data_IF_355988617461
#
_entry.id   IF_355988617461
#
_cell.length_a   1.000
_cell.length_b   1.000
_cell.length_c   1.000
_cell.angle_alpha   90.00
_cell.angle_beta   90.00
_cell.angle_gamma   90.00
#
_symmetry.space_group_name_H-M   'P 1'
#
loop_
_entity.id
_entity.type
_entity.pdbx_description
1 polymer ?
#
# COMPACT_ATOMS: atom_id res chain seq x y z
N UNK A 1 -4.49 -5.56 11.02
CA UNK A 1 -5.53 -4.82 10.65
C UNK A 1 -5.89 -3.96 10.19
N UNK A 2 -5.52 -3.76 8.74
CA UNK A 2 -5.68 -2.40 8.00
C UNK A 2 -7.31 -2.30 7.61
N UNK A 3 -7.26 -1.46 8.71
CA UNK A 3 -9.12 -0.24 8.40
C UNK A 3 -9.39 0.67 7.04
N UNK A 4 -9.38 0.60 6.31
CA UNK A 4 -9.88 1.41 5.50
C UNK A 4 -10.75 2.00 5.30
N UNK A 5 -10.49 3.05 5.35
CA UNK A 5 -11.04 4.30 5.72
C UNK A 5 -11.43 5.02 4.46
N UNK A 6 -12.92 5.47 4.27
CA UNK A 6 -14.02 5.73 3.30
C UNK A 6 -13.94 7.55 3.72
N UNK A 7 -13.79 8.27 2.54
CA UNK A 7 -14.36 9.53 2.66
C UNK A 7 -15.82 9.92 2.09
N UNK A 8 -16.58 10.72 2.60
CA UNK A 8 -17.91 10.72 2.27
C UNK A 8 -17.94 11.81 1.08
N UNK A 9 -18.59 11.66 -0.58
CA UNK A 9 -18.57 12.46 -1.38
C UNK A 9 -20.09 13.51 -1.06
N UNK A 10 -20.70 13.17 -0.10
CA UNK A 10 -22.18 13.65 0.04
C UNK A 10 -22.18 13.66 1.19
N UNK A 11 -23.72 13.98 1.91
CA UNK A 11 -23.57 14.29 3.03
C UNK A 11 -24.32 13.10 3.98
N UNK A 12 -25.08 12.34 2.90
CA UNK A 12 -25.57 11.42 3.33
C UNK A 12 -25.18 9.98 1.95
N UNK A 13 -24.14 9.42 1.88
CA UNK A 13 -23.90 8.38 1.20
C UNK A 13 -24.26 7.12 1.55
N UNK A 14 -25.09 6.64 0.54
CA UNK A 14 -25.92 5.49 0.88
C UNK A 14 -25.00 4.46 0.00
N UNK A 15 -24.37 4.39 -0.91
CA UNK A 15 -24.10 3.24 -1.83
C UNK A 15 -22.13 3.73 -1.86
N UNK A 16 -21.36 2.31 -1.86
CA UNK A 16 -19.68 2.66 -1.53
C UNK A 16 -19.45 3.43 -2.46
N UNK A 17 -20.01 3.79 -3.78
CA UNK A 17 -19.56 4.60 -4.85
C UNK A 17 -19.61 6.33 -4.46
N UNK A 18 -20.59 6.40 -3.60
CA UNK A 18 -20.39 7.79 -3.19
C UNK A 18 -19.15 7.96 -1.91
N UNK A 19 -18.55 7.39 -1.60
CA UNK A 19 -17.96 7.57 -1.05
C UNK A 19 -15.79 7.65 -1.96
N UNK A 20 -15.10 8.59 -1.43
CA UNK A 20 -13.82 8.32 -2.39
C UNK A 20 -12.70 7.69 -1.06
N UNK A 21 -12.02 6.37 -1.52
CA UNK A 21 -10.97 5.79 -0.29
C UNK A 21 -9.74 6.87 -0.48
N UNK A 22 -9.45 6.94 0.70
CA UNK A 22 -8.26 7.77 1.95
C UNK A 22 -6.57 7.60 0.92
N UNK A 23 -6.76 6.47 0.07
CA UNK A 23 -5.41 6.14 -0.82
C UNK A 23 -5.59 6.94 -1.84
N UNK A 24 -6.46 7.77 -2.22
CA UNK A 24 -6.45 8.71 -2.79
C UNK A 24 -5.84 9.91 -2.68
N UNK A 25 -5.75 10.60 -1.56
CA UNK A 25 -5.11 11.35 -0.70
C UNK A 25 -3.46 11.23 -0.30
N UNK A 26 -3.50 9.50 -0.27
CA UNK A 26 -1.92 9.70 0.55
C UNK A 26 -1.15 9.42 -0.70
N UNK A 27 -1.51 9.27 -1.93
CA UNK A 27 -1.20 8.84 -2.84
C UNK A 27 -0.03 10.33 -3.19
N UNK A 28 0.13 11.56 -2.97
CA UNK A 28 1.02 12.72 -3.26
C UNK A 28 2.14 11.95 -2.03
N UNK A 29 2.13 11.39 -1.04
CA UNK A 29 2.74 11.08 -0.10
C UNK A 29 3.44 9.87 0.04
N UNK A 30 2.49 9.02 -0.49
CA UNK A 30 3.05 7.41 -0.96
C UNK A 30 4.17 6.94 -1.14
N UNK A 31 5.17 8.29 -2.17
CA UNK A 31 6.08 7.79 -2.49
C UNK A 31 7.28 8.12 -1.26
N UNK A 32 7.28 8.74 -0.15
CA UNK A 32 7.98 9.06 0.93
C UNK A 32 7.60 7.96 1.52
N UNK A 33 6.69 7.20 1.66
CA UNK A 33 6.05 5.95 2.80
C UNK A 33 6.79 4.49 2.11
N UNK A 34 7.26 4.66 1.01
CA UNK A 34 7.65 3.23 0.15
C UNK A 34 8.99 3.18 0.91
N UNK A 35 9.16 2.09 2.12
CA UNK A 35 10.51 1.36 2.12
C UNK A 35 10.65 0.71 1.14
N UNK A 36 12.65 0.49 1.23
CA UNK A 36 13.05 0.32 -0.18
C UNK A 36 13.11 -1.29 -0.11
N UNK A 37 12.73 -1.96 0.84
CA UNK A 37 12.53 -3.08 1.11
C UNK A 37 10.69 -3.77 0.84
N UNK A 38 10.03 -2.26 0.68
CA UNK A 38 9.09 -2.75 0.26
C UNK A 38 8.71 -2.89 -1.21
N UNK A 39 8.77 -4.31 -1.54
CA UNK A 39 8.73 -4.73 -3.36
C UNK A 39 6.84 -5.11 -3.32
N UNK A 40 5.83 -5.47 -2.67
CA UNK A 40 4.51 -5.20 -3.16
C UNK A 40 3.75 -4.49 -3.08
N UNK A 41 2.68 -3.93 -3.99
CA UNK A 41 2.39 -2.88 -4.56
C UNK A 41 3.27 -1.93 -4.92
N UNK A 42 3.95 -1.81 -5.72
CA UNK A 42 5.35 -1.29 -6.21
C UNK A 42 5.02 -1.63 -7.63
N UNK A 43 5.10 -0.68 -8.77
CA UNK A 43 5.47 -1.01 -10.24
C UNK A 43 6.84 -1.42 -10.85
N UNK A 44 7.27 -2.39 -11.12
CA UNK A 44 8.90 -3.01 -11.47
C UNK A 44 9.27 -3.46 -10.51
N UNK A 45 8.35 -3.64 -9.04
CA UNK A 45 9.55 -4.87 -7.98
C UNK A 45 8.50 -6.27 -8.25
N UNK A 46 9.27 -6.87 -7.87
CA UNK A 46 8.62 -8.55 -7.64
C UNK A 46 8.57 -9.21 -6.42
N UNK A 47 7.75 -9.87 -5.89
CA UNK A 47 7.59 -10.60 -4.56
C UNK A 47 8.42 -11.42 -4.63
N UNK A 48 9.68 -11.86 -5.53
CA UNK A 48 10.14 -12.71 -5.32
C UNK A 48 11.54 -11.92 -5.01
N UNK A 49 11.74 -10.45 -4.90
CA UNK A 49 12.95 -10.37 -4.27
C UNK A 49 12.84 -10.15 -2.86
N UNK A 50 11.81 -10.20 -1.95
CA UNK A 50 11.79 -10.68 -1.03
C UNK A 50 12.33 -11.53 -0.45
N UNK A 51 11.77 -12.79 -0.98
CA UNK A 51 12.11 -14.11 -0.79
C UNK A 51 13.60 -14.38 -1.02
N UNK A 52 14.20 -13.69 -1.94
CA UNK A 52 15.72 -13.42 -2.34
C UNK A 52 16.37 -12.94 -1.47
N UNK A 53 15.89 -11.70 -0.86
CA UNK A 53 16.76 -10.42 0.03
C UNK A 53 16.28 -11.96 1.67
N UNK A 54 15.17 -12.41 2.22
CA UNK A 54 15.21 -13.10 3.02
C UNK A 54 16.11 -14.25 3.31
N UNK A 55 16.48 -15.27 1.88
CA UNK A 55 17.32 -16.27 1.73
C UNK A 55 18.77 -15.50 1.86
N UNK A 56 18.97 -14.26 1.49
CA UNK A 56 20.33 -13.87 2.11
C UNK A 56 20.50 -13.69 3.21
N UNK A 57 19.73 -12.62 3.94
CA UNK A 57 19.61 -12.43 5.19
C UNK A 57 19.54 -14.19 6.03
N UNK A 58 19.29 -15.01 5.59
CA UNK A 58 19.08 -16.26 6.23
C UNK A 58 19.85 -17.30 6.32
N UNK A 59 21.08 -16.75 5.15
CA UNK A 59 22.22 -17.87 4.60
C UNK A 59 23.41 -17.02 4.85
N UNK A 60 23.26 -15.94 5.12
CA UNK A 60 24.51 -15.05 5.32
C UNK A 60 25.33 -14.87 7.05
N UNK A 61 24.63 -15.72 8.12
CA UNK A 61 24.65 -16.28 9.45
C UNK A 61 25.47 -17.47 9.77
#
# INVERSE_FOLDING_TARGET
MTDIVLIPKVQKPITLVKFRPISNRLQDVMGNCIDKAQSAFVPGRLISDNVLLAYEVLHTF
#
